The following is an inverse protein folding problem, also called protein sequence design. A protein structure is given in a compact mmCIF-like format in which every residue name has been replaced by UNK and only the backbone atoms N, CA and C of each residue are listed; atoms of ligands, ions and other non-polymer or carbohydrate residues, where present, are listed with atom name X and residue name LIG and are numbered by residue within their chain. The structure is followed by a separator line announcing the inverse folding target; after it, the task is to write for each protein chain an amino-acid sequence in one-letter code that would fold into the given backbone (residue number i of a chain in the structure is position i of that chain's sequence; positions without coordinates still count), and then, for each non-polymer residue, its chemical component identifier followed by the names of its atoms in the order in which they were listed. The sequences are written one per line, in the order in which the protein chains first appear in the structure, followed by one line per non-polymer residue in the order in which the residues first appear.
data_IF_002866470506
#
_entry.id   IF_002866470506
#
_cell.length_a   1.000
_cell.length_b   1.000
_cell.length_c   1.000
_cell.angle_alpha   90.00
_cell.angle_beta   90.00
_cell.angle_gamma   90.00
#
_symmetry.space_group_name_H-M   'P 1'
#
loop_
_entity.id
_entity.type
_entity.pdbx_description
1 polymer ?
#
# COMPACT_ATOMS: atom_id res chain seq x y z
N UNK A 1 -6.50 19.06 -8.55
CA UNK A 1 -5.54 18.13 -8.00
C UNK A 1 -5.87 16.71 -8.87
N UNK A 2 -6.70 16.02 -8.41
CA UNK A 2 -6.97 14.64 -8.88
C UNK A 2 -6.68 14.69 -10.43
N UNK A 3 -7.29 15.39 -11.33
CA UNK A 3 -7.15 15.08 -12.80
C UNK A 3 -5.71 15.36 -13.14
N UNK A 4 -5.04 16.46 -12.56
CA UNK A 4 -3.59 16.15 -12.80
C UNK A 4 -2.45 15.14 -12.87
N UNK A 5 -3.01 14.71 -11.23
CA UNK A 5 -2.36 13.59 -10.97
C UNK A 5 -2.68 12.13 -12.15
N UNK A 6 -4.19 11.84 -12.32
CA UNK A 6 -4.85 10.69 -13.42
C UNK A 6 -3.45 10.88 -14.63
N UNK A 7 -3.69 12.35 -15.20
CA UNK A 7 -2.62 12.58 -16.27
C UNK A 7 -1.52 12.31 -16.33
N UNK A 8 -0.80 12.58 -14.79
CA UNK A 8 0.96 12.59 -15.01
C UNK A 8 1.19 10.61 -15.16
N UNK A 9 0.25 9.94 -13.98
CA UNK A 9 0.29 8.52 -13.86
C UNK A 9 0.00 7.73 -15.01
N UNK A 10 -0.64 8.16 -16.00
CA UNK A 10 -1.17 7.61 -17.25
C UNK A 10 0.20 7.97 -18.04
N UNK A 11 0.77 8.94 -18.32
CA UNK A 11 1.57 9.40 -19.06
C UNK A 11 3.08 8.90 -18.59
N UNK A 12 3.18 9.36 -17.14
CA UNK A 12 4.36 7.96 -16.60
C UNK A 12 4.19 6.86 -16.65
N UNK A 13 3.16 6.00 -17.00
CA UNK A 13 2.99 4.35 -17.64
C UNK A 13 2.36 3.93 -18.91
N UNK A 14 2.78 5.31 -19.93
CA UNK A 14 3.04 4.49 -21.23
C UNK A 14 3.38 3.50 -21.58
N UNK A 15 2.98 2.48 -22.14
CA UNK A 15 3.47 1.19 -22.66
C UNK A 15 3.43 0.00 -21.76
N UNK A 16 3.46 0.07 -20.38
CA UNK A 16 2.93 -0.34 -19.63
C UNK A 16 1.51 -0.39 -18.53
N UNK A 17 0.66 -1.17 -20.09
CA UNK A 17 -0.63 -1.51 -19.61
C UNK A 17 -1.21 -2.02 -18.19
N UNK A 18 0.21 -3.05 -17.78
CA UNK A 18 -0.63 -4.02 -16.47
C UNK A 18 -0.04 -3.06 -15.52
N UNK A 19 0.73 -2.23 -15.11
CA UNK A 19 0.69 -1.29 -14.40
C UNK A 19 -0.42 -0.29 -14.36
N UNK A 20 -0.64 0.13 -15.60
CA UNK A 20 -1.97 0.86 -15.54
C UNK A 20 -3.26 0.62 -15.16
N UNK A 21 -3.27 -0.77 -15.37
CA UNK A 21 -4.73 -1.58 -14.87
C UNK A 21 -4.99 -2.02 -13.36
N UNK A 22 -3.30 -2.61 -13.40
CA UNK A 22 -3.54 -2.74 -11.59
C UNK A 22 -3.62 -1.28 -10.27
N UNK A 23 -3.06 -0.33 -11.41
CA UNK A 23 -3.01 1.10 -10.20
C UNK A 23 -4.92 1.39 -10.10
N UNK A 24 -5.40 1.54 -11.48
CA UNK A 24 -7.09 1.50 -11.48
C UNK A 24 -7.66 0.35 -11.17
N UNK A 25 -7.17 -0.75 -10.95
CA UNK A 25 -7.73 -1.75 -10.52
C UNK A 25 -8.03 -1.34 -8.67
N UNK A 26 -6.69 -1.58 -8.10
CA UNK A 26 -6.57 -0.75 -6.45
C UNK A 26 -7.69 0.48 -6.63
N UNK A 27 -7.83 1.65 -7.93
CA UNK A 27 -8.64 2.46 -7.33
C UNK A 27 -10.22 2.37 -7.16
N UNK A 28 -10.31 1.12 -7.69
CA UNK A 28 -11.50 0.77 -8.40
C UNK A 28 -12.36 0.15 -6.82
N UNK A 29 -11.72 -0.99 -6.29
CA UNK A 29 -11.37 -1.55 -5.04
C UNK A 29 -11.73 -0.99 -3.77
N UNK A 30 -10.45 0.20 -3.96
CA UNK A 30 -10.50 0.69 -2.63
C UNK A 30 -11.79 1.78 -2.56
N UNK A 31 -12.39 2.41 -3.41
CA UNK A 31 -13.81 3.23 -3.78
C UNK A 31 -14.68 2.69 -3.06
N UNK A 32 -14.82 1.14 -3.85
CA UNK A 32 -16.02 0.38 -2.93
C UNK A 32 -15.80 -0.17 -1.16
N UNK A 33 -14.74 0.20 -0.84
CA UNK A 33 -14.68 -0.35 0.38
C UNK A 33 -14.67 1.37 1.25
N UNK A 34 -13.91 2.31 0.50
CA UNK A 34 -14.09 3.33 1.05
C UNK A 34 -15.51 4.13 1.18
N UNK A 35 -16.82 3.63 0.71
CA UNK A 35 -18.24 3.57 0.40
C UNK A 35 -19.20 2.75 2.01
N UNK A 36 -18.07 1.59 1.94
CA UNK A 36 -18.79 0.78 2.91
C UNK A 36 -17.98 1.04 4.76
N UNK A 37 -17.00 1.83 4.44
CA UNK A 37 -15.99 2.14 5.53
C UNK A 37 -16.39 3.68 6.00
N UNK A 38 -16.87 3.93 5.64
CA UNK A 38 -17.16 5.52 5.47
C UNK A 38 -15.94 6.20 5.53
N UNK A 39 -14.89 6.28 4.13
CA UNK A 39 -13.45 6.93 4.02
C UNK A 39 -13.65 7.79 3.01
N UNK A 40 -13.02 9.25 3.14
CA UNK A 40 -12.93 9.93 2.53
C UNK A 40 -12.26 9.36 1.05
N UNK A 41 -13.68 9.71 -0.13
CA UNK A 41 -13.73 9.19 -1.49
C UNK A 41 -12.08 10.09 -2.45
N UNK A 42 -12.05 11.18 -1.68
CA UNK A 42 -11.13 12.27 -2.61
C UNK A 42 -9.71 11.91 -2.32
N UNK A 43 -9.46 11.70 -0.61
CA UNK A 43 -8.10 11.17 -0.25
C UNK A 43 -7.49 9.67 -1.02
N UNK A 44 -8.76 8.48 -0.58
CA UNK A 44 -9.01 7.45 -1.93
C UNK A 44 -8.38 7.11 -2.52
N UNK A 45 -8.88 8.20 -3.74
CA UNK A 45 -8.39 8.54 -4.88
C UNK A 45 -6.98 8.93 -5.08
N UNK A 46 -6.81 9.85 -4.31
CA UNK A 46 -5.35 10.12 -4.26
C UNK A 46 -4.03 9.44 -4.14
N UNK A 47 -4.69 8.80 -2.99
CA UNK A 47 -3.57 7.69 -2.85
C UNK A 47 -3.40 6.79 -3.61
N UNK A 48 -4.37 5.93 -3.97
CA UNK A 48 -4.71 4.74 -4.93
C UNK A 48 -4.24 5.07 -6.19
N UNK A 49 -3.84 6.42 -6.50
CA UNK A 49 -3.34 7.12 -7.81
C UNK A 49 -1.66 7.02 -7.38
N UNK A 50 -1.35 7.10 -6.10
CA UNK A 50 0.10 7.86 -6.47
C UNK A 50 0.76 6.41 -5.52
N UNK A 51 0.43 5.30 -4.77
CA UNK A 51 0.69 4.06 -4.40
C UNK A 51 2.12 3.81 -4.46
N UNK A 52 2.39 3.63 -5.93
CA UNK A 52 3.00 3.13 -6.38
C UNK A 52 4.24 4.58 -7.49
N UNK A 53 3.84 5.22 -7.51
CA UNK A 53 4.11 6.41 -8.41
C UNK A 53 5.63 6.52 -8.82
N UNK A 54 6.57 5.31 -7.90
CA UNK A 54 7.91 5.41 -8.15
C UNK A 54 8.01 3.93 -8.27
N UNK A 55 7.25 2.92 -8.39
CA UNK A 55 7.53 1.74 -8.28
C UNK A 55 8.39 0.69 -9.06
N UNK A 56 9.05 1.49 -10.73
CA UNK A 56 10.02 1.01 -11.43
C UNK A 56 11.39 1.99 -11.31
N UNK A 57 11.55 2.84 -10.15
CA UNK A 57 12.56 3.73 -10.35
C UNK A 57 13.76 2.79 -9.83
N UNK A 58 15.08 2.96 -9.65
CA UNK A 58 16.34 2.34 -9.48
C UNK A 58 16.06 2.24 -8.01
N UNK A 59 16.87 1.43 -7.36
CA UNK A 59 17.77 1.50 -5.75
C UNK A 59 18.00 2.66 -5.47
N UNK A 60 18.89 3.08 -6.40
CA UNK A 60 19.92 4.23 -6.20
C UNK A 60 18.66 5.57 -6.00
N UNK A 61 17.87 5.92 -6.94
CA UNK A 61 16.83 6.68 -6.89
C UNK A 61 15.84 7.08 -5.61
N UNK A 62 15.42 5.82 -4.76
CA UNK A 62 14.86 5.38 -4.04
C UNK A 62 15.58 6.27 -2.73
N UNK A 63 16.77 5.34 -2.42
CA UNK A 63 17.54 5.86 -1.53
C UNK A 63 18.45 7.26 -1.27
N UNK A 64 18.61 8.10 -2.49
CA UNK A 64 18.64 9.19 -2.84
C UNK A 64 17.44 9.77 -2.37
N UNK A 65 16.34 9.70 -2.81
CA UNK A 65 14.92 10.40 -2.36
C UNK A 65 14.70 10.20 -1.33
N UNK A 66 14.95 9.28 -0.24
CA UNK A 66 14.72 8.59 1.57
C UNK A 66 15.82 9.68 1.90
N UNK A 67 17.03 9.30 1.67
CA UNK A 67 17.81 10.31 2.40
C UNK A 67 17.53 12.11 2.69
N UNK A 68 17.07 12.65 1.59
CA UNK A 68 15.99 13.59 1.54
C UNK A 68 15.36 14.23 2.10
N UNK A 69 14.35 12.94 2.66
CA UNK A 69 12.97 12.96 2.79
C UNK A 69 12.82 13.01 4.63
N UNK A 70 13.55 11.66 4.83
CA UNK A 70 13.96 10.71 5.98
C UNK A 70 14.84 10.81 6.40
N UNK A 71 15.19 9.87 7.56
CA UNK A 71 16.53 9.44 7.97
C UNK A 71 17.04 8.20 7.17
N UNK A 72 18.35 7.84 7.68
CA UNK A 72 18.53 6.36 7.40
C UNK A 72 18.01 5.28 7.81
N UNK A 73 17.57 5.35 8.72
CA UNK A 73 16.74 4.11 9.50
C UNK A 73 15.64 3.46 8.66
N UNK A 74 15.36 3.87 7.69
CA UNK A 74 14.31 3.47 6.80
C UNK A 74 15.27 2.28 5.87
N UNK A 75 16.43 2.95 5.78
CA UNK A 75 17.68 2.55 4.12
C UNK A 75 18.00 1.05 5.34
N UNK A 76 18.16 0.87 6.79
CA UNK A 76 18.47 -0.13 7.32
C UNK A 76 17.63 -1.13 7.78
N UNK A 77 16.39 -0.66 7.86
CA UNK A 77 15.31 -1.25 8.33
C UNK A 77 14.06 -2.27 7.55
N UNK A 78 14.26 -1.54 6.35
CA UNK A 78 13.87 -1.92 4.99
C UNK A 78 14.38 -2.44 4.05
N UNK A 79 14.04 -3.56 3.06
CA UNK A 79 14.73 -4.05 1.42
C UNK A 79 14.44 -2.93 0.65
N UNK A 80 14.98 -3.12 -0.31
CA UNK A 80 14.85 -2.23 -1.64
C UNK A 80 13.67 -2.32 -2.39
N UNK A 81 12.95 -3.30 -2.57
CA UNK A 81 11.78 -3.59 -2.86
C UNK A 81 10.38 -2.48 -2.62
N UNK A 82 11.01 -2.22 -0.99
CA UNK A 82 9.82 -2.08 -0.11
C UNK A 82 9.88 -0.32 -0.17
N UNK A 83 10.91 0.45 -0.29
CA UNK A 83 11.57 1.61 -0.80
C UNK A 83 10.44 2.63 -1.59
N UNK A 84 9.74 1.92 -2.35
CA UNK A 84 9.22 2.68 -3.20
C UNK A 84 7.79 3.68 -2.56
N UNK A 85 7.05 2.63 -1.62
CA UNK A 85 6.24 3.70 -0.52
C UNK A 85 6.89 5.19 -0.17
N UNK A 86 8.21 4.73 0.26
CA UNK A 86 8.72 6.51 1.14
C UNK A 86 8.70 7.29 0.17
N UNK A 87 9.58 6.50 -1.13
CA UNK A 87 9.81 7.74 -2.05
C UNK A 87 8.52 8.40 -3.15
N UNK A 88 7.67 7.56 -3.11
CA UNK A 88 6.17 8.19 -3.71
C UNK A 88 5.55 8.65 -2.70
N UNK A 89 5.38 8.96 -0.89
CA UNK A 89 5.04 9.69 -0.43
C UNK A 89 6.09 10.89 -0.38
N UNK A 90 7.34 10.84 -0.74
CA UNK A 90 7.94 12.09 -0.82
C UNK A 90 8.07 12.73 -1.91
N UNK A 91 7.81 12.36 -2.99
CA UNK A 91 7.48 12.78 -4.50
C UNK A 91 5.38 13.52 -4.49
N UNK A 92 5.01 12.72 -3.83
CA UNK A 92 3.82 12.97 -3.61
C UNK A 92 3.40 14.59 -2.63
N UNK A 93 4.25 14.44 -1.89
CA UNK A 93 4.57 15.75 -1.29
C UNK A 93 5.20 17.18 -2.04
N UNK A 94 6.41 16.97 -2.73
CA UNK A 94 7.41 17.18 -3.28
C UNK A 94 6.10 18.01 -4.43
N UNK A 95 5.85 16.90 -5.10
CA UNK A 95 5.01 17.18 -7.13
C UNK A 95 3.97 18.10 -6.72
N UNK A 96 2.92 17.52 -5.96
CA UNK A 96 1.68 17.82 -5.87
C UNK A 96 0.76 18.77 -4.79
N UNK A 97 2.13 18.56 -3.90
CA UNK A 97 2.28 19.73 -2.76
C UNK A 97 1.39 18.91 -1.64
N UNK A 98 1.36 17.96 -1.33
CA UNK A 98 0.48 17.18 -0.50
C UNK A 98 1.10 17.14 1.23
N UNK A 99 0.18 17.85 1.53
CA UNK A 99 0.48 18.19 3.71
C UNK A 99 -0.40 17.33 4.16
N UNK A 100 -1.31 16.28 3.99
CA UNK A 100 -2.37 15.81 4.55
C UNK A 100 -1.38 14.23 4.93
N UNK A 101 -1.09 14.35 6.47
CA UNK A 101 -0.63 13.06 6.57
C UNK A 101 -1.07 11.79 6.74
N UNK A 102 -2.45 11.83 6.78
CA UNK A 102 -3.06 10.46 6.60
C UNK A 102 -2.87 10.24 5.11
N UNK A 103 -3.07 10.80 4.10
CA UNK A 103 -2.52 10.54 2.63
C UNK A 103 -1.09 9.99 2.44
N UNK A 104 -0.07 11.05 3.02
CA UNK A 104 1.03 10.74 3.00
C UNK A 104 1.77 9.28 3.66
N UNK A 105 0.91 8.70 5.09
CA UNK A 105 1.03 7.88 5.49
C UNK A 105 0.66 6.74 5.10
N UNK A 106 -0.61 6.66 4.49
CA UNK A 106 -1.59 5.71 3.71
C UNK A 106 -0.66 5.30 2.19
N UNK A 107 0.28 6.05 1.80
CA UNK A 107 1.29 5.87 0.31
C UNK A 107 2.74 5.05 1.01
N UNK A 108 3.04 5.49 2.34
CA UNK A 108 4.27 5.16 2.93
C UNK A 108 4.09 3.45 3.00
N UNK A 109 2.88 3.17 4.13
CA UNK A 109 2.67 1.91 4.63
C UNK A 109 1.45 1.01 3.68
N UNK A 110 1.59 1.27 2.07
CA UNK A 110 0.53 0.23 1.51
C UNK A 110 1.19 -1.17 0.85
N UNK A 111 2.57 -1.20 1.56
CA UNK A 111 3.21 -2.38 1.06
C UNK A 111 3.25 -3.54 1.81
N UNK A 112 3.35 -3.04 3.31
CA UNK A 112 3.84 -3.65 4.62
C UNK A 112 2.59 -3.96 5.82
N UNK A 113 2.28 -2.41 5.54
CA UNK A 113 0.63 -2.33 6.87
C UNK A 113 1.54 -2.03 8.02
N UNK A 114 1.12 -1.65 8.67
CA UNK A 114 1.85 -0.86 10.16
C UNK A 114 0.25 -1.74 11.64
N UNK A 115 0.77 -1.66 12.75
CA UNK A 115 -0.01 -1.57 14.10
C UNK A 115 -1.00 0.13 13.85
N UNK A 116 -1.73 -0.51 14.18
CA UNK A 116 -2.80 0.64 14.08
C UNK A 116 -2.92 1.48 12.85
N UNK A 117 -3.13 0.82 11.36
CA UNK A 117 -3.28 1.62 10.45
C UNK A 117 -4.71 2.80 10.53
N UNK A 118 -4.86 3.96 10.10
CA UNK A 118 -5.96 4.46 9.62
C UNK A 118 -6.81 3.83 8.60
N UNK A 119 -8.63 4.46 8.44
CA UNK A 119 -8.91 3.33 7.86
C UNK A 119 -8.50 3.95 6.29
N UNK A 120 -7.86 4.93 5.81
CA UNK A 120 -7.69 5.15 5.14
C UNK A 120 -6.05 4.25 4.45
N UNK A 121 -5.53 3.97 5.56
CA UNK A 121 -4.25 3.20 5.09
C UNK A 121 -4.88 1.56 5.08
N UNK A 122 -5.83 1.52 5.97
CA UNK A 122 -6.50 -0.09 5.99
C UNK A 122 -7.06 -0.15 4.48
N UNK A 123 -7.44 0.54 3.71
CA UNK A 123 -8.28 0.40 2.71
C UNK A 123 -7.38 0.51 1.41
N UNK A 124 -6.42 1.27 1.78
CA UNK A 124 -4.93 1.13 0.24
C UNK A 124 -4.39 -0.20 0.24
N UNK A 125 -4.15 -0.71 1.56
CA UNK A 125 -2.93 -1.42 2.10
C UNK A 125 -3.92 -2.90 1.43
N UNK A 126 -5.35 -3.07 2.18
CA UNK A 126 -5.79 -4.51 1.59
C UNK A 126 -6.17 -4.43 -0.06
N UNK A 127 -6.58 -3.04 -0.66
CA UNK A 127 -7.03 -2.93 -2.03
C UNK A 127 -5.92 -2.99 -3.14
N UNK A 128 -4.59 -2.76 -2.27
CA UNK A 128 -3.45 -2.88 -3.72
C UNK A 128 -3.60 -4.78 -3.58
N UNK A 129 -3.49 -5.80 -2.05
CA UNK A 129 -3.76 -7.01 -2.05
C UNK A 129 -4.42 -7.73 -2.87
N UNK A 130 -5.94 -7.09 -2.88
CA UNK A 130 -7.11 -8.02 -3.73
C UNK A 130 -7.45 -7.00 -4.72
N UNK A 131 -7.21 -6.37 -5.76
CA UNK A 131 -6.96 -5.97 -6.64
C UNK A 131 -7.57 -6.88 -8.27
N UNK A 132 -8.05 -7.04 -8.85
CA UNK A 132 -8.78 -7.80 -9.69
C UNK A 132 -8.04 -9.10 -10.55
N UNK A 133 -7.04 -8.34 -10.76
CA UNK A 133 -5.86 -8.89 -11.51
C UNK A 133 -4.97 -9.61 -10.97
N UNK A 134 -4.87 -9.61 -9.39
CA UNK A 134 -4.82 -11.32 -8.38
C UNK A 134 -5.14 -12.19 -7.97
N UNK A 135 -4.90 -13.50 -9.26
CA UNK A 135 -5.66 -14.41 -9.13
C UNK A 135 -5.27 -15.40 -7.86
N UNK A 136 -4.60 -15.06 -7.18
CA UNK A 136 -3.48 -15.80 -6.05
C UNK A 136 -5.05 -16.48 -5.13
N UNK A 137 -4.45 -17.78 -4.67
CA UNK A 137 -6.21 -18.12 -3.58
C UNK A 137 -5.86 -17.42 -2.59
N UNK A 138 -5.15 -16.80 -2.00
CA UNK A 138 -4.82 -15.66 -0.29
C UNK A 138 -5.47 -14.60 -1.26
N UNK A 139 -5.07 -13.93 -2.34
CA UNK A 139 -6.25 -12.56 -2.64
C UNK A 139 -7.35 -12.78 -2.56
N UNK A 140 -8.26 -13.91 -3.69
CA UNK A 140 -9.43 -14.14 -3.40
C UNK A 140 -10.40 -14.15 -2.19
N UNK A 141 -9.47 -14.98 -1.32
CA UNK A 141 -10.08 -15.33 0.09
C UNK A 141 -10.04 -14.29 0.89
N UNK A 142 -9.05 -13.24 0.79
CA UNK A 142 -9.11 -11.67 1.74
C UNK A 142 -10.20 -11.06 0.80
N UNK A 143 -10.01 -11.17 -0.42
CA UNK A 143 -11.40 -10.39 -1.51
C UNK A 143 -12.63 -10.49 -1.12
N UNK A 144 -13.03 -11.60 -0.48
CA UNK A 144 -14.29 -12.05 -0.10
C UNK A 144 -14.86 -11.50 1.59
N UNK A 145 -13.70 -11.81 2.24
CA UNK A 145 -13.54 -10.89 3.71
C UNK A 145 -13.71 -9.44 3.70
N UNK A 146 -12.88 -8.67 2.73
CA UNK A 146 -12.98 -7.14 2.80
C UNK A 146 -13.48 -6.47 2.87
N UNK A 147 -14.95 -6.68 2.37
CA UNK A 147 -16.31 -5.91 1.88
C UNK A 147 -17.09 -6.48 3.72
N UNK A 148 -16.50 -7.02 4.60
CA UNK A 148 -17.14 -7.41 5.45
C UNK A 148 -16.65 -6.81 6.78
N UNK A 149 -15.19 -7.66 6.78
CA UNK A 149 -14.44 -7.06 7.76
C UNK A 149 -13.05 -6.90 7.27
N UNK A 150 -12.60 -5.73 7.46
CA UNK A 150 -11.68 -5.36 7.35
C UNK A 150 -10.35 -5.36 7.82
N UNK A 151 -10.41 -5.67 9.20
CA UNK A 151 -9.26 -5.88 10.38
C UNK A 151 -8.99 -7.34 9.81
N UNK A 152 -9.87 -8.25 9.88
CA UNK A 152 -9.63 -9.49 9.22
C UNK A 152 -8.96 -9.92 8.24
N UNK A 153 -9.61 -9.38 6.87
CA UNK A 153 -8.40 -9.41 5.65
C UNK A 153 -7.59 -8.76 5.53
N UNK A 154 -6.81 -7.89 6.42
CA UNK A 154 -6.01 -7.21 6.60
C UNK A 154 -4.61 -8.95 7.50
N UNK A 155 -5.38 -8.85 8.64
CA UNK A 155 -4.99 -10.16 8.85
C UNK A 155 -4.58 -10.92 8.19
N UNK A 156 -5.51 -11.60 7.27
CA UNK A 156 -4.87 -12.62 6.33
C UNK A 156 -3.73 -12.30 5.36
N UNK A 157 -3.70 -11.49 4.94
CA UNK A 157 -3.01 -10.41 3.77
C UNK A 157 -1.52 -10.63 4.60
N UNK A 158 -1.55 -10.17 5.37
CA UNK A 158 -0.29 -9.99 6.21
C UNK A 158 0.46 -11.23 6.62
N UNK A 159 -0.62 -12.02 7.13
CA UNK A 159 -0.05 -13.81 7.31
C UNK A 159 0.50 -14.30 6.53
N UNK A 160 -0.24 -14.03 5.32
CA UNK A 160 -0.13 -15.17 3.83
C UNK A 160 1.23 -14.50 3.45
N UNK A 161 1.65 -13.17 3.36
CA UNK A 161 2.57 -12.49 3.31
C UNK A 161 3.75 -13.16 3.74
N UNK A 162 3.70 -13.20 5.05
CA UNK A 162 5.02 -13.58 5.66
C UNK A 162 5.02 -15.18 5.91
N UNK A 163 4.10 -16.31 5.66
CA UNK A 163 4.42 -17.08 5.30
C UNK A 163 4.77 -17.37 3.88
N UNK A 164 4.69 -16.75 2.64
CA UNK A 164 5.06 -16.81 2.00
C UNK A 164 7.16 -16.23 2.07
N UNK A 165 7.08 -15.25 1.90
CA UNK A 165 8.69 -15.23 2.49
C UNK A 165 9.85 -15.64 3.70
N UNK A 166 8.98 -16.33 4.47
CA UNK A 166 9.58 -17.30 5.23
C UNK A 166 10.11 -18.37 4.73
N UNK A 167 9.25 -19.15 3.69
CA UNK A 167 9.28 -20.40 3.09
C UNK A 167 10.31 -20.10 1.51
N UNK A 168 10.42 -18.55 1.12
CA UNK A 168 11.51 -18.55 0.10
C UNK A 168 12.55 -17.65 0.55
N UNK A 169 12.85 -16.94 1.72
CA UNK A 169 13.94 -16.67 2.14
C UNK A 169 14.02 -15.48 2.14
N UNK A 170 13.20 -14.55 2.12
CA UNK A 170 12.81 -13.25 1.56
C UNK A 170 13.10 -12.41 2.70
N UNK A 171 13.13 -11.48 2.71
CA UNK A 171 13.41 -10.38 3.53
C UNK A 171 12.10 -10.08 4.44
N UNK A 172 11.52 -9.95 5.91
CA UNK A 172 10.15 -9.62 6.44
C UNK A 172 10.73 -8.52 7.39
N UNK A 173 10.38 -7.40 7.35
CA UNK A 173 10.48 -6.19 7.97
C UNK A 173 9.94 -6.47 9.53
N UNK A 174 10.39 -5.91 10.86
CA UNK A 174 10.19 -6.47 12.05
C UNK A 174 8.39 -5.60 12.10
N UNK A 175 8.36 -4.62 11.83
CA UNK A 175 6.80 -3.74 11.33
C UNK A 175 5.73 -5.10 10.89
N UNK A 176 5.97 -5.83 9.96
CA UNK A 176 5.10 -6.88 9.58
C UNK A 176 4.95 -7.90 10.93
N UNK A 177 5.53 -8.28 11.49
CA UNK A 177 5.72 -9.45 12.46
C UNK A 177 4.11 -8.39 13.95
N UNK A 178 4.95 -7.23 14.27
CA UNK A 178 3.86 -6.71 14.89
C UNK A 178 2.84 -6.18 14.27
N UNK A 179 2.76 -5.69 12.89
CA UNK A 179 0.90 -5.62 12.40
C UNK A 179 0.34 -6.54 12.26
N UNK A 180 0.73 -8.03 11.94
CA UNK A 180 -0.32 -9.10 12.21
C UNK A 180 -0.83 -9.92 13.69
N UNK A 181 0.31 -9.37 14.84
CA UNK A 181 -0.01 -9.70 16.06
C UNK A 181 -1.15 -8.39 15.85
N UNK A 182 -0.66 -7.73 16.17
CA UNK A 182 -1.89 -6.04 16.15
C UNK A 182 -3.49 -7.07 15.64
N UNK A 183 -3.56 -7.28 14.27
CA UNK A 183 -4.50 -7.31 13.68
C UNK A 183 -5.22 -8.95 14.36
N UNK A 184 -4.33 -9.81 14.62
CA UNK A 184 -4.97 -10.84 15.24
C UNK A 184 -5.66 -10.56 16.68
N UNK A 185 -4.59 -10.11 17.61
CA UNK A 185 -5.59 -9.24 18.50
C UNK A 185 -7.10 -8.74 18.66
N UNK A 186 -7.14 -7.48 17.46
CA UNK A 186 -7.67 -6.99 17.47
C UNK A 186 -8.83 -7.59 16.83
N UNK A 187 -8.91 -8.63 15.71
CA UNK A 187 -10.05 -9.68 15.36
C UNK A 187 -10.53 -10.63 16.23
N UNK A 188 -9.58 -10.68 17.17
CA UNK A 188 -10.14 -11.91 18.17
C UNK A 188 -10.15 -13.45 17.62
N UNK A 189 -8.94 -13.65 16.40
CA UNK A 189 -8.83 -14.45 15.71
C UNK A 189 -7.58 -15.59 16.63
N UNK A 190 -8.11 -16.66 17.26
CA UNK A 190 -7.17 -17.89 17.98
C UNK A 190 -6.72 -18.87 16.92
N UNK A 191 -6.01 -18.80 16.86
CA UNK A 191 -5.10 -20.13 15.88
C UNK A 191 -5.97 -21.62 16.61
#
# INVERSE_FOLDING_TARGET
MLERIEKDIRKKYVGRVDRLNHIFGVKNIALKLARIYDCDLEKVKIVALLHDLTKYESTAFHEKVIKKHYNDTIIKEYSPPLYHGFSAAALAKEIYGIKDQDILQAIESHTIGRPGMSMLEKIIFISDYIEPNRMYPSCVKSREIAFNDIDQAIYEAINDSITLYEKTGGFIPEISYLARDYYQKKGGFHD
#
